data_IF_267628547794
#
_entry.id   IF_267628547794
#
_cell.length_a   1.000
_cell.length_b   1.000
_cell.length_c   1.000
_cell.angle_alpha   90.00
_cell.angle_beta   90.00
_cell.angle_gamma   90.00
#
_symmetry.space_group_name_H-M   'P 1'
#
loop_
_entity.id
_entity.type
_entity.pdbx_description
1 polymer ?
#
# COMPACT_ATOMS: atom_id res chain seq x y z
N UNK A 1 -0.17 -4.78 12.26
CA UNK A 1 -2.06 -4.88 12.43
C UNK A 1 -1.92 -5.36 13.91
N UNK A 2 -2.76 -4.20 14.77
CA UNK A 2 -2.85 -4.98 16.39
C UNK A 2 -4.44 -4.68 16.61
N UNK A 3 -4.88 -5.56 18.03
CA UNK A 3 -5.70 -4.71 18.32
C UNK A 3 -5.77 -3.56 18.95
N UNK A 4 -6.94 -2.60 19.22
CA UNK A 4 -6.92 -1.56 19.85
C UNK A 4 -8.30 -1.75 21.19
N UNK A 5 -7.52 -1.29 22.29
CA UNK A 5 -8.26 -1.22 23.41
C UNK A 5 -8.07 0.22 23.98
N UNK A 6 -8.89 1.14 24.72
CA UNK A 6 -9.21 2.32 25.21
C UNK A 6 -10.14 3.35 24.20
N UNK A 7 -9.67 4.30 25.00
CA UNK A 7 -10.88 5.70 24.12
C UNK A 7 -9.78 7.00 24.28
N UNK A 8 -10.46 8.10 23.38
CA UNK A 8 -9.93 9.12 23.03
C UNK A 8 -11.09 10.26 23.53
N UNK A 9 -10.46 11.60 23.52
CA UNK A 9 -11.61 12.55 24.07
C UNK A 9 -11.27 13.60 23.00
N UNK A 10 -12.61 13.66 22.24
CA UNK A 10 -12.11 14.59 21.37
C UNK A 10 -13.12 15.58 20.90
N UNK A 11 -12.76 17.10 20.98
CA UNK A 11 -13.51 18.23 21.14
C UNK A 11 -14.85 18.03 22.12
N UNK A 12 -14.20 17.48 23.51
CA UNK A 12 -15.42 17.13 24.60
C UNK A 12 -16.07 15.69 24.72
N UNK A 13 -16.29 14.93 23.63
CA UNK A 13 -16.67 13.58 23.38
C UNK A 13 -15.63 12.45 23.58
N UNK A 14 -16.54 11.57 24.13
CA UNK A 14 -15.38 10.35 24.09
C UNK A 14 -15.79 9.56 23.49
N UNK A 15 -14.94 9.00 22.22
CA UNK A 15 -14.50 7.96 21.40
C UNK A 15 -14.03 6.72 21.76
N UNK A 16 -15.01 5.66 22.13
CA UNK A 16 -13.93 4.62 22.15
C UNK A 16 -13.65 3.40 20.97
N UNK A 17 -12.58 2.92 21.38
CA UNK A 17 -11.92 2.68 20.27
C UNK A 17 -11.39 0.95 20.71
N UNK A 18 -12.22 0.47 21.71
CA UNK A 18 -12.03 -0.71 22.69
C UNK A 18 -12.80 -1.78 20.99
N UNK A 19 -11.85 -2.82 20.84
CA UNK A 19 -12.28 -4.01 20.02
C UNK A 19 -11.42 -3.70 18.41
N UNK A 20 -11.14 -2.10 18.13
CA UNK A 20 -11.08 -1.99 16.71
C UNK A 20 -9.37 -2.62 16.43
N UNK A 21 -8.99 -2.31 15.46
CA UNK A 21 -7.99 -2.72 14.71
C UNK A 21 -7.41 -1.11 14.64
N UNK A 22 -5.88 -1.68 14.51
CA UNK A 22 -4.92 -0.51 14.07
C UNK A 22 -3.95 -0.91 13.15
N UNK A 23 -3.30 -0.12 12.57
CA UNK A 23 -1.41 -0.56 12.18
C UNK A 23 -0.64 0.67 12.69
N UNK A 24 0.47 0.05 12.60
CA UNK A 24 1.42 0.99 12.71
C UNK A 24 2.61 0.62 12.22
N UNK A 25 2.76 1.63 10.92
CA UNK A 25 4.37 2.03 10.31
C UNK A 25 5.32 3.05 11.19
N UNK A 26 6.33 2.47 10.94
CA UNK A 26 7.68 3.97 11.47
C UNK A 26 8.38 4.11 10.14
N UNK A 27 8.72 4.82 9.38
CA UNK A 27 9.59 5.45 8.08
C UNK A 27 10.59 6.48 9.11
N UNK A 28 11.38 6.77 8.97
CA UNK A 28 12.31 7.96 9.42
C UNK A 28 13.61 8.22 8.57
N UNK A 29 13.30 9.37 7.77
CA UNK A 29 14.60 10.11 6.95
C UNK A 29 14.19 11.66 6.83
N UNK A 30 15.10 12.67 5.88
CA UNK A 30 14.75 13.86 5.82
C UNK A 30 13.93 13.98 4.60
N UNK A 31 13.53 13.16 4.12
CA UNK A 31 12.47 13.45 2.83
C UNK A 31 11.60 12.04 2.32
N UNK A 32 10.52 12.86 1.78
CA UNK A 32 9.66 11.12 1.44
C UNK A 32 10.55 11.11 0.22
N UNK A 33 10.18 10.17 -0.89
CA UNK A 33 10.45 9.77 -1.79
C UNK A 33 9.93 10.86 -2.78
N UNK A 34 10.70 11.49 -4.29
CA UNK A 34 9.55 12.49 -5.38
C UNK A 34 8.65 11.84 -5.50
N UNK A 35 8.44 10.60 -5.49
CA UNK A 35 6.80 10.11 -6.30
C UNK A 35 7.04 8.24 -5.81
N UNK A 36 5.47 8.52 -5.38
CA UNK A 36 5.31 7.40 -4.87
C UNK A 36 3.75 6.73 -4.44
N UNK A 37 3.66 5.85 -4.43
CA UNK A 37 2.13 5.85 -4.01
C UNK A 37 2.63 4.48 -2.66
N UNK A 38 1.69 4.75 -2.01
CA UNK A 38 1.41 3.98 -1.02
C UNK A 38 -0.17 3.37 -0.42
N UNK A 39 -0.35 2.09 0.00
CA UNK A 39 -1.46 2.34 0.84
C UNK A 39 -1.74 0.81 1.63
N UNK A 40 -2.37 1.39 2.74
CA UNK A 40 -2.42 -0.01 3.73
C UNK A 40 -4.17 -0.61 3.85
N UNK A 41 -5.00 -1.47 3.87
CA UNK A 41 -5.74 -1.88 4.85
C UNK A 41 -5.73 -2.99 5.81
N UNK A 42 -6.09 -3.03 6.87
CA UNK A 42 -6.60 -4.41 7.82
C UNK A 42 -8.30 -4.17 8.02
N UNK A 43 -9.14 -3.95 6.80
CA UNK A 43 -10.27 -3.93 7.78
C UNK A 43 -10.66 -4.42 6.13
N UNK A 44 -10.90 -5.97 5.98
CA UNK A 44 -11.04 -6.62 4.94
C UNK A 44 -11.94 -8.17 5.87
N UNK A 45 -12.85 -8.03 4.89
CA UNK A 45 -14.10 -9.03 5.15
C UNK A 45 -13.87 -10.46 5.40
N UNK A 46 -13.12 -10.72 5.48
CA UNK A 46 -11.64 -12.03 6.24
C UNK A 46 -11.23 -11.50 7.40
N UNK A 47 -11.38 -12.41 8.64
CA UNK A 47 -10.47 -11.95 9.50
C UNK A 47 -9.26 -12.39 9.67
N UNK A 48 -8.31 -11.69 10.01
CA UNK A 48 -6.68 -12.54 9.79
C UNK A 48 -5.96 -11.81 8.33
N UNK A 49 -6.65 -10.59 7.70
CA UNK A 49 -5.97 -10.58 6.70
C UNK A 49 -5.75 -8.95 7.19
N UNK A 50 -4.43 -8.73 6.32
CA UNK A 50 -3.53 -7.09 6.52
C UNK A 50 -2.85 -7.33 5.56
N UNK A 51 -2.95 -5.94 4.18
CA UNK A 51 -2.18 -5.76 3.39
C UNK A 51 -1.38 -4.23 3.99
N UNK A 52 -0.41 -4.24 3.23
CA UNK A 52 0.77 -3.19 3.12
C UNK A 52 1.50 -3.01 1.84
N UNK A 53 1.06 -1.85 0.80
CA UNK A 53 1.97 -1.75 -0.46
C UNK A 53 1.90 -0.33 -0.80
N UNK A 54 3.31 -0.29 -1.57
CA UNK A 54 4.54 1.00 -1.83
C UNK A 54 5.05 0.69 -2.98
N UNK A 55 4.96 1.71 -3.96
CA UNK A 55 5.93 1.77 -4.63
C UNK A 55 6.62 3.23 -4.70
N UNK A 56 7.82 3.26 -4.90
CA UNK A 56 8.58 4.59 -5.06
C UNK A 56 9.87 4.95 -5.86
N UNK A 57 10.15 6.03 -6.15
CA UNK A 57 11.42 6.42 -6.70
C UNK A 57 12.03 6.32 -5.87
N UNK A 58 13.21 5.65 -5.91
CA UNK A 58 14.55 5.15 -4.90
C UNK A 58 15.36 6.35 -4.96
N UNK A 59 16.62 7.00 -4.66
CA UNK A 59 17.39 7.74 -4.99
C UNK A 59 18.38 6.66 -5.02
N UNK A 60 19.90 5.77 -5.29
CA UNK A 60 20.60 5.50 -5.61
C UNK A 60 21.69 5.76 -5.93
N UNK A 61 22.86 6.15 -6.14
CA UNK A 61 24.03 6.37 -6.23
C UNK A 61 24.37 7.41 -7.73
N UNK A 62 23.57 8.65 -7.26
CA UNK A 62 23.62 9.49 -8.01
C UNK A 62 22.62 9.66 -9.42
N UNK A 63 21.67 8.37 -9.26
CA UNK A 63 20.78 7.86 -9.98
C UNK A 63 19.41 7.81 -9.50
N UNK A 64 18.65 6.91 -9.66
CA UNK A 64 16.98 6.38 -9.17
C UNK A 64 16.50 4.76 -9.84
N UNK A 65 15.84 4.11 -8.82
CA UNK A 65 15.26 2.88 -9.32
C UNK A 65 13.76 2.90 -8.66
N UNK A 66 13.19 2.04 -9.46
CA UNK A 66 11.74 2.00 -8.69
C UNK A 66 11.84 0.77 -8.05
N UNK A 67 11.86 1.24 -6.67
CA UNK A 67 11.59 0.35 -5.56
C UNK A 67 10.23 0.02 -5.24
N UNK A 68 9.80 -1.23 -4.70
CA UNK A 68 8.80 -1.48 -4.06
C UNK A 68 8.59 -2.62 -2.91
N UNK A 69 7.61 -2.56 -2.00
CA UNK A 69 7.94 -3.20 -0.62
C UNK A 69 6.25 -3.35 -1.11
N UNK A 70 5.45 -4.73 -0.94
CA UNK A 70 4.71 -5.10 -0.25
C UNK A 70 4.77 -6.28 0.73
N UNK A 71 3.24 -6.26 1.94
CA UNK A 71 3.61 -7.54 2.26
C UNK A 71 1.95 -7.62 2.71
N UNK A 72 1.13 -8.91 2.05
CA UNK A 72 0.46 -9.65 2.61
C UNK A 72 0.14 -10.50 3.76
N UNK A 73 0.10 -9.67 5.21
CA UNK A 73 -0.81 -11.07 6.03
C UNK A 73 -1.73 -11.72 5.61
N UNK A 74 -1.87 -13.32 6.38
CA UNK A 74 -2.50 -13.95 5.29
C UNK A 74 -2.79 -15.55 6.56
N UNK A 75 -3.89 -15.46 7.27
CA UNK A 75 -4.04 -16.67 8.47
C UNK A 75 -2.33 -16.57 8.69
N UNK A 76 -1.74 -16.27 9.97
CA UNK A 76 -1.07 -15.99 10.29
C UNK A 76 0.48 -16.21 9.32
N UNK A 77 0.54 -15.92 8.41
CA UNK A 77 1.73 -15.67 7.36
C UNK A 77 1.83 -14.57 6.68
N UNK A 78 3.17 -14.26 6.34
CA UNK A 78 3.37 -12.79 5.91
C UNK A 78 3.73 -13.23 4.76
N UNK A 79 3.30 -13.06 3.37
CA UNK A 79 3.50 -13.61 2.28
C UNK A 79 3.93 -12.01 1.46
N UNK A 80 5.67 -11.58 1.40
CA UNK A 80 6.19 -10.79 0.53
C UNK A 80 6.43 -10.52 -0.85
N UNK A 81 5.97 -9.26 -0.91
CA UNK A 81 6.98 -8.92 -2.28
C UNK A 81 7.96 -7.49 -2.15
N UNK A 82 9.52 -7.70 -2.73
CA UNK A 82 10.07 -7.21 -2.45
C UNK A 82 10.90 -6.90 -3.54
N UNK A 83 11.41 -5.68 -3.70
CA UNK A 83 12.54 -5.03 -4.91
C UNK A 83 13.55 -6.31 -4.79
N UNK A 84 14.02 -6.85 -3.44
CA UNK A 84 14.98 -7.77 -3.35
C UNK A 84 14.66 -8.92 -3.28
N UNK A 85 13.41 -9.64 -2.77
CA UNK A 85 13.62 -11.01 -2.93
C UNK A 85 12.96 -11.77 -4.63
N UNK A 86 13.40 -11.07 -5.73
CA UNK A 86 13.30 -11.74 -6.70
C UNK A 86 11.85 -11.44 -7.36
N UNK A 87 11.11 -10.44 -6.61
CA UNK A 87 9.69 -10.22 -6.86
C UNK A 87 10.16 -9.29 -8.36
N UNK A 88 8.98 -9.27 -9.26
CA UNK A 88 9.34 -8.58 -10.15
C UNK A 88 7.53 -7.43 -10.09
N UNK A 89 7.69 -6.46 -10.64
CA UNK A 89 6.65 -5.33 -10.96
C UNK A 89 6.22 -5.36 -12.25
N UNK A 90 4.97 -5.98 -11.99
CA UNK A 90 4.52 -6.22 -13.34
C UNK A 90 3.46 -5.12 -13.55
N UNK A 91 2.86 -4.50 -13.24
CA UNK A 91 1.88 -3.42 -13.55
C UNK A 91 1.86 -2.44 -12.39
N UNK A 92 2.46 -1.04 -12.93
CA UNK A 92 2.01 0.02 -11.49
C UNK A 92 1.17 0.96 -12.30
N UNK A 93 0.02 1.37 -12.44
CA UNK A 93 -0.77 2.03 -13.26
C UNK A 93 -1.32 3.29 -11.96
N UNK A 94 -1.74 4.30 -12.10
CA UNK A 94 -2.06 5.37 -11.50
C UNK A 94 -2.94 6.16 -12.02
N UNK A 95 -4.42 6.61 -12.08
CA UNK A 95 -4.66 7.80 -12.48
C UNK A 95 -5.70 8.30 -11.92
N UNK A 96 -6.63 9.64 -11.69
CA UNK A 96 -7.45 10.12 -11.01
C UNK A 96 -8.74 9.06 -9.87
N UNK A 97 -8.71 8.01 -10.40
CA UNK A 97 -10.06 7.20 -9.70
C UNK A 97 -9.38 6.08 -9.10
N UNK A 98 -8.29 5.24 -9.25
CA UNK A 98 -7.54 4.05 -9.26
C UNK A 98 -6.00 4.48 -9.47
N UNK A 99 -5.68 2.78 -8.55
CA UNK A 99 -4.76 2.33 -8.41
C UNK A 99 -4.25 0.96 -8.37
N UNK A 100 -3.49 0.41 -9.82
CA UNK A 100 -3.77 -0.95 -9.94
C UNK A 100 -2.05 -1.50 -9.69
N UNK A 101 -1.99 -2.69 -9.21
CA UNK A 101 -0.67 -3.05 -9.08
C UNK A 101 -0.42 -4.24 -9.03
N UNK A 102 0.62 -4.80 -10.03
CA UNK A 102 0.57 -6.27 -9.69
C UNK A 102 1.62 -6.68 -9.42
N UNK A 103 2.20 -7.52 -8.32
CA UNK A 103 3.81 -7.93 -7.98
C UNK A 103 3.56 -9.38 -8.62
N UNK A 104 4.46 -9.96 -9.14
CA UNK A 104 4.78 -11.11 -8.98
C UNK A 104 6.43 -11.57 -8.69
N UNK A 105 6.24 -13.11 -8.27
CA UNK A 105 7.62 -14.06 -7.67
C UNK A 105 7.66 -15.10 -8.28
N UNK A 106 8.32 -15.75 -8.09
CA UNK A 106 8.20 -17.62 -8.50
C UNK A 106 7.41 -18.19 -7.86
N UNK A 107 6.37 -17.89 -6.81
CA UNK A 107 5.83 -18.78 -6.38
C UNK A 107 4.46 -18.05 -6.55
N UNK A 108 4.39 -16.80 -6.16
CA UNK A 108 2.92 -16.52 -6.09
C UNK A 108 2.57 -14.63 -7.17
N UNK A 109 1.71 -14.19 -7.52
CA UNK A 109 1.35 -13.14 -7.85
C UNK A 109 -0.18 -12.40 -7.24
N UNK A 110 0.10 -11.29 -6.71
CA UNK A 110 -0.78 -10.51 -6.24
C UNK A 110 -1.27 -9.42 -7.03
N UNK A 111 -2.53 -9.34 -7.56
CA UNK A 111 -3.28 -8.04 -8.04
C UNK A 111 -3.57 -7.51 -7.17
N UNK A 112 -3.56 -6.07 -7.03
CA UNK A 112 -4.03 -5.13 -5.67
C UNK A 112 -5.26 -4.10 -7.14
N UNK A 113 -5.98 -3.62 -6.87
CA UNK A 113 -6.90 -2.40 -6.81
C UNK A 113 -7.65 -1.54 -6.21
N UNK A 114 -6.83 -0.29 -6.14
CA UNK A 114 -7.53 0.31 -5.32
C UNK A 114 -8.47 1.57 -5.94
N UNK A 115 -9.41 1.72 -5.31
CA UNK A 115 -10.39 3.41 -5.54
C UNK A 115 -9.84 4.28 -4.92
N UNK A 116 -9.41 5.51 -5.87
CA UNK A 116 -9.78 6.87 -5.09
C UNK A 116 -10.29 7.21 -4.35
N UNK A 117 -10.78 7.31 -3.03
CA UNK A 117 -11.93 8.15 -2.27
C UNK A 117 -11.67 9.27 -1.48
N UNK A 118 -12.41 10.56 -1.91
CA UNK A 118 -11.81 11.74 -0.52
C UNK A 118 -10.15 11.71 -0.25
N UNK A 119 -9.78 12.71 -0.21
CA UNK A 119 -8.33 12.96 0.69
C UNK A 119 -8.37 14.06 1.49
N UNK A 120 -7.31 13.84 2.44
CA UNK A 120 -7.06 15.09 3.43
C UNK A 120 -5.30 15.27 3.09
N UNK A 121 -5.47 16.93 3.07
CA UNK A 121 -3.98 17.28 2.74
C UNK A 121 -3.15 16.95 4.39
N UNK A 122 -2.08 16.16 4.16
CA UNK A 122 -1.36 16.47 5.30
C UNK A 122 0.19 17.15 5.47
N UNK A 123 0.51 17.54 6.36
CA UNK A 123 2.15 17.95 6.40
C UNK A 123 2.97 17.27 6.11
N UNK A 124 3.80 17.20 5.19
CA UNK A 124 5.30 16.14 4.74
C UNK A 124 6.55 16.02 4.91
N UNK A 125 7.58 15.71 5.42
CA UNK A 125 9.18 16.51 5.40
C UNK A 125 9.91 16.73 3.88
N UNK A 126 9.91 17.47 4.03
CA UNK A 126 11.04 18.12 2.63
C UNK A 126 12.58 18.80 3.44
N UNK A 127 13.67 17.85 3.57
CA UNK A 127 14.74 18.44 3.45
C UNK A 127 14.91 18.01 5.62
N UNK A 128 14.12 17.50 5.70
CA UNK A 128 13.77 17.45 7.23
C UNK A 128 12.51 18.56 7.75
N UNK A 129 12.29 19.37 7.38
CA UNK A 129 11.14 20.40 8.00
C UNK A 129 9.55 20.09 6.87
N UNK A 130 8.45 20.23 7.67
CA UNK A 130 7.43 19.77 7.35
C UNK A 130 6.57 20.85 6.81
N UNK A 131 7.37 20.95 5.70
CA UNK A 131 6.73 21.94 4.74
C UNK A 131 5.94 21.76 3.58
N UNK A 132 6.06 20.28 3.35
CA UNK A 132 5.16 19.49 2.06
C UNK A 132 3.92 19.30 2.35
N UNK A 133 3.41 19.00 1.62
CA UNK A 133 2.14 18.41 1.79
C UNK A 133 1.46 17.21 0.59
N UNK A 134 0.96 16.19 1.32
CA UNK A 134 0.78 15.02 0.62
C UNK A 134 -1.07 14.40 1.00
N UNK A 135 -1.30 14.28 -0.18
CA UNK A 135 -3.08 13.91 0.30
C UNK A 135 -3.36 12.51 0.20
N UNK A 136 -3.71 12.07 1.10
CA UNK A 136 -4.13 10.89 2.45
C UNK A 136 -5.50 10.70 2.06
N UNK A 137 -6.36 9.78 1.65
CA UNK A 137 -7.50 8.99 1.67
C UNK A 137 -7.33 7.94 2.63
N UNK A 138 -8.52 7.78 3.86
CA UNK A 138 -8.49 7.17 4.66
C UNK A 138 -9.87 5.94 4.56
N UNK A 139 -10.64 6.79 3.54
CA UNK A 139 -12.13 5.78 3.31
C UNK A 139 -12.00 4.86 1.47
N UNK A 140 -10.48 5.10 1.32
CA UNK A 140 -10.55 4.08 -0.25
C UNK A 140 -11.08 2.57 -0.12
N UNK A 141 -10.94 2.16 -0.82
CA UNK A 141 -11.39 0.46 -0.98
C UNK A 141 -10.66 -0.24 -1.78
N UNK A 142 -10.28 -1.00 -1.20
CA UNK A 142 -9.15 -1.97 -1.69
C UNK A 142 -9.45 -3.15 -2.28
N UNK A 143 -9.54 -3.97 -3.44
CA UNK A 143 -9.33 -5.64 -3.70
C UNK A 143 -8.05 -5.98 -3.97
N UNK A 144 -8.12 -7.10 -3.30
CA UNK A 144 -7.23 -8.05 -3.71
C UNK A 144 -7.20 -9.39 -4.14
N UNK A 145 -6.49 -9.87 -5.09
CA UNK A 145 -6.26 -11.25 -5.58
C UNK A 145 -5.24 -11.89 -5.51
N UNK A 146 -4.87 -13.24 -4.82
CA UNK A 146 -3.43 -13.66 -4.52
C UNK A 146 -3.58 -14.91 -4.91
N UNK A 147 -2.45 -15.31 -6.13
CA UNK A 147 -2.76 -16.71 -6.87
C UNK A 147 -1.25 -17.57 -6.16
N UNK A 148 -1.39 -18.25 -6.15
CA UNK A 148 -0.51 -19.23 -6.66
C UNK A 148 -0.12 -20.00 -7.90
N UNK A 149 0.85 -19.77 -8.48
CA UNK A 149 1.57 -19.56 -9.87
C UNK A 149 1.89 -20.89 -10.11
N UNK A 150 2.31 -22.28 -8.79
CA UNK A 150 2.40 -23.60 -9.24
C UNK A 150 1.64 -24.20 -9.29
N UNK A 151 0.57 -23.82 -8.47
CA UNK A 151 -1.09 -25.07 -8.70
C UNK A 151 -1.62 -23.93 -9.40
N UNK A 152 -1.47 -22.43 -10.18
CA UNK A 152 -2.45 -22.04 -10.98
C UNK A 152 -3.62 -21.74 -10.16
N UNK A 153 -4.05 -21.69 -9.43
CA UNK A 153 -5.01 -21.56 -8.29
C UNK A 153 -4.98 -20.27 -7.90
N UNK A 154 -6.07 -19.45 -7.37
CA UNK A 154 -6.69 -18.60 -6.27
C UNK A 154 -6.14 -19.09 -5.15
N UNK A 155 -5.69 -18.40 -4.74
CA UNK A 155 -5.63 -18.30 -2.95
C UNK A 155 -6.37 -17.62 -2.10
N UNK A 156 -6.38 -16.44 -2.34
CA UNK A 156 -7.31 -15.97 -1.55
C UNK A 156 -7.74 -14.50 -2.57
N UNK A 157 -8.96 -13.99 -2.29
CA UNK A 157 -9.68 -12.61 -2.97
C UNK A 157 -10.75 -12.12 -1.87
N UNK A 158 -10.26 -10.97 -1.67
CA UNK A 158 -10.98 -10.07 -0.74
C UNK A 158 -11.10 -8.79 -0.60
N UNK A 159 -11.86 -7.90 -0.30
CA UNK A 159 -11.89 -6.68 -0.38
C UNK A 159 -11.75 -6.29 1.13
N UNK A 160 -10.86 -4.77 0.70
CA UNK A 160 -10.37 -4.08 2.22
C UNK A 160 -11.07 -2.90 1.95
N UNK A 161 -11.58 -2.35 2.93
CA UNK A 161 -12.64 -1.06 3.26
C UNK A 161 -11.35 -0.31 4.55
N UNK A 162 -12.00 1.14 4.36
CA UNK A 162 -10.90 1.95 5.19
C UNK A 162 -9.68 2.02 4.95
N UNK A 163 -9.26 1.93 3.76
CA UNK A 163 -7.69 1.76 2.70
C UNK A 163 -7.33 3.40 3.23
N UNK A 164 -6.01 3.41 3.89
CA UNK A 164 -5.43 4.18 3.78
C UNK A 164 -4.32 4.23 2.23
N UNK A 165 -4.49 5.25 1.16
CA UNK A 165 -4.16 5.72 0.02
C UNK A 165 -3.29 7.45 -0.07
N UNK A 166 -2.03 6.72 -0.05
CA UNK A 166 -1.08 8.16 -0.82
C UNK A 166 -0.91 7.68 -2.51
N UNK A 167 -0.88 8.85 -3.05
CA UNK A 167 -0.04 9.31 -4.01
C UNK A 167 0.46 10.28 -4.20
N UNK A 168 1.74 10.98 -4.34
CA UNK A 168 2.47 11.82 -4.25
C UNK A 168 3.32 11.82 -5.45
N UNK A 169 3.81 13.21 -5.83
CA UNK A 169 4.77 13.67 -6.80
C UNK A 169 4.76 13.50 -8.09
N UNK A 170 5.41 13.11 -8.96
CA UNK A 170 5.18 12.90 -10.84
C UNK A 170 5.33 11.40 -11.02
N UNK A 171 3.96 10.88 -11.17
CA UNK A 171 4.11 9.10 -11.05
C UNK A 171 4.51 8.89 -12.10
N UNK A 172 4.20 9.84 -13.36
CA UNK A 172 4.82 8.95 -14.53
C UNK A 172 6.21 7.82 -14.32
N UNK A 173 7.20 8.43 -13.47
CA UNK A 173 8.16 8.19 -13.36
C UNK A 173 8.64 6.70 -12.51
N UNK A 174 7.12 6.45 -11.95
CA UNK A 174 7.11 4.92 -11.15
C UNK A 174 6.45 4.22 -11.94
N UNK A 175 5.17 4.68 -12.75
CA UNK A 175 4.44 3.87 -13.73
C UNK A 175 4.68 2.44 -14.27
N UNK A 176 5.17 1.48 -14.33
CA UNK A 176 4.45 0.32 -15.79
C UNK A 176 3.51 -0.47 -15.99
N UNK A 177 3.53 -0.49 -17.14
CA UNK A 177 2.52 -1.38 -17.74
C UNK A 177 2.76 -2.55 -18.06
N UNK A 178 1.99 -3.24 -17.93
CA UNK A 178 1.91 -5.05 -17.60
C UNK A 178 2.06 -4.92 -19.57
N UNK A 179 3.75 -5.97 -19.54
CA UNK A 179 4.22 -6.09 -20.61
C UNK A 179 2.94 -7.34 -20.95
N UNK A 180 2.85 -7.85 -21.97
CA UNK A 180 1.63 -8.74 -22.33
C UNK A 180 2.46 -10.06 -21.34
N UNK A 181 2.05 -11.47 -21.19
CA UNK A 181 2.60 -12.38 -20.99
C UNK A 181 2.92 -13.08 -22.41
N UNK A 182 4.04 -13.05 -22.28
CA UNK A 182 4.83 -13.86 -23.42
C UNK A 182 4.31 -15.14 -23.33
N UNK A 183 3.29 -15.65 -24.05
CA UNK A 183 2.83 -16.89 -23.85
C UNK A 183 4.31 -18.43 -23.89
#
# INVERSE_FOLDING_TARGET
NHHINGFLVIDGETIDFTGGKGYIEKDWGRSFPSSYMWMQSNHFNVDGVSLKASVAKVPFLGNYFVGFISGLWLHDRLIQFTTYNGTKLRKCFVDQQKVELVLENKKHRIEINATRDGSTALASPILGLMDGRIEESMTSEIEISLYDKLGKSVMFSGIGKHTALEVAGKISEILKDSSPLTS
#
